data_IF_853119146478
#
_entry.id   IF_853119146478
#
_cell.length_a   1.000
_cell.length_b   1.000
_cell.length_c   1.000
_cell.angle_alpha   90.00
_cell.angle_beta   90.00
_cell.angle_gamma   90.00
#
_symmetry.space_group_name_H-M   'P 1'
#
loop_
_entity.id
_entity.type
_entity.pdbx_description
1 polymer ?
#
# COMPACT_ATOMS: atom_id res chain seq x y z
N UNK A 1 7.99 -20.70 -0.95
CA UNK A 1 7.13 -19.29 -0.92
C UNK A 1 7.29 -18.51 -2.13
N UNK A 2 6.13 -17.68 -2.57
CA UNK A 2 6.27 -16.62 -3.27
C UNK A 2 5.88 -15.77 -2.45
N UNK A 3 6.40 -14.44 -3.03
CA UNK A 3 6.59 -13.16 -2.13
C UNK A 3 6.02 -12.06 -3.42
N UNK A 4 5.18 -11.06 -3.62
CA UNK A 4 4.43 -10.05 -4.70
C UNK A 4 4.61 -8.76 -3.63
N UNK A 5 5.10 -7.32 -4.63
CA UNK A 5 4.54 -6.28 -4.50
C UNK A 5 3.79 -5.87 -4.89
N UNK A 6 2.54 -5.12 -4.18
CA UNK A 6 1.12 -4.21 -4.75
C UNK A 6 1.63 -2.87 -4.74
N UNK A 7 1.94 -2.12 -6.11
CA UNK A 7 1.56 -0.65 -5.72
C UNK A 7 0.03 -0.25 -6.09
N UNK A 8 -0.85 -1.12 -6.60
CA UNK A 8 -2.07 -0.98 -6.53
C UNK A 8 -2.80 0.20 -5.60
N UNK A 9 -3.03 1.27 -6.16
CA UNK A 9 -4.37 2.28 -6.01
C UNK A 9 -5.62 2.14 -5.68
N UNK A 10 -5.84 1.08 -6.67
CA UNK A 10 -7.36 0.20 -6.71
C UNK A 10 -7.35 -1.07 -6.61
N UNK A 11 -8.71 -1.40 -6.67
CA UNK A 11 -8.95 -2.64 -6.48
C UNK A 11 -8.26 -3.87 -7.73
N UNK A 12 -8.20 -3.22 -9.05
CA UNK A 12 -8.28 -3.60 -10.15
C UNK A 12 -6.86 -4.02 -10.37
N UNK A 13 -5.92 -2.83 -10.08
CA UNK A 13 -4.47 -3.36 -10.36
C UNK A 13 -3.94 -4.15 -8.96
N UNK A 14 -5.28 -4.23 -7.74
CA UNK A 14 -4.18 -5.09 -6.59
C UNK A 14 -4.51 -6.74 -7.26
N UNK A 15 -5.88 -6.55 -8.39
CA UNK A 15 -6.32 -8.01 -8.59
C UNK A 15 -4.80 -8.58 -9.52
N UNK A 16 -4.62 -7.34 -10.77
CA UNK A 16 -3.55 -7.89 -11.82
C UNK A 16 -2.47 -8.37 -10.79
N UNK A 17 -2.19 -7.67 -9.66
CA UNK A 17 -0.67 -8.09 -8.62
C UNK A 17 -0.65 -9.50 -8.45
N UNK A 18 -2.00 -9.59 -8.16
CA UNK A 18 -2.53 -10.99 -7.05
C UNK A 18 -2.83 -12.34 -8.87
N UNK A 19 -3.19 -12.05 -9.56
CA UNK A 19 -3.66 -13.16 -10.83
C UNK A 19 -2.70 -14.02 -11.01
N UNK A 20 -1.30 -13.32 -10.64
CA UNK A 20 -0.49 -14.94 -11.08
C UNK A 20 -0.65 -16.40 -10.32
N UNK A 21 -0.66 -17.71 -10.41
CA UNK A 21 -0.45 -19.01 -9.90
C UNK A 21 0.79 -18.55 -8.79
N UNK A 22 -0.40 -18.89 -7.21
CA UNK A 22 0.53 -19.04 -6.33
C UNK A 22 0.85 -20.06 -5.98
N UNK A 23 2.35 -20.34 -6.27
CA UNK A 23 3.47 -21.46 -5.37
C UNK A 23 3.91 -21.21 -3.77
N UNK A 24 3.24 -22.54 -3.11
CA UNK A 24 3.20 -22.82 -1.37
C UNK A 24 3.08 -21.16 -0.81
N UNK A 25 4.05 -21.21 0.28
CA UNK A 25 3.33 -19.82 1.08
C UNK A 25 3.18 -18.79 0.23
N UNK A 26 2.43 -17.95 0.39
CA UNK A 26 1.83 -17.07 0.12
C UNK A 26 2.40 -15.82 0.73
N UNK A 27 2.80 -14.60 -0.19
CA UNK A 27 2.63 -13.20 0.50
C UNK A 27 2.49 -12.35 -0.05
N UNK A 28 2.06 -10.87 0.31
CA UNK A 28 2.08 -10.06 -0.55
C UNK A 28 2.27 -8.93 -0.04
N UNK A 29 3.00 -8.16 -0.16
CA UNK A 29 3.09 -6.48 0.20
C UNK A 29 2.52 -5.74 -0.40
N UNK A 30 1.19 -5.05 0.51
CA UNK A 30 0.32 -3.71 -0.25
C UNK A 30 1.37 -2.63 0.45
N UNK A 31 1.80 -1.97 -0.37
CA UNK A 31 2.50 -0.69 -0.35
C UNK A 31 2.12 0.26 -1.37
N UNK A 32 1.81 1.58 -1.18
CA UNK A 32 1.72 2.23 -2.00
C UNK A 32 2.85 2.94 -2.66
N UNK A 33 3.09 3.68 -3.76
CA UNK A 33 4.03 4.39 -3.97
C UNK A 33 4.46 5.75 -3.40
N UNK A 34 3.23 6.66 -2.67
CA UNK A 34 2.95 7.74 -2.19
C UNK A 34 3.03 7.98 -0.73
N UNK A 35 3.70 6.25 -0.01
CA UNK A 35 2.94 6.64 0.91
C UNK A 35 5.16 5.92 1.78
N UNK A 36 5.35 7.12 2.22
CA UNK A 36 6.98 7.61 2.89
C UNK A 36 6.87 6.68 4.68
N UNK A 37 5.72 6.77 4.88
CA UNK A 37 5.52 6.34 6.50
C UNK A 37 6.10 5.20 6.75
N UNK A 38 5.69 3.99 5.80
CA UNK A 38 6.04 3.03 5.59
C UNK A 38 8.21 2.59 5.49
N UNK A 39 8.43 3.95 5.49
CA UNK A 39 10.30 3.74 5.10
C UNK A 39 10.56 5.12 6.27
N UNK A 40 9.92 5.53 7.10
CA UNK A 40 10.43 5.83 8.63
C UNK A 40 11.52 5.11 9.46
N UNK A 41 12.52 5.51 9.35
CA UNK A 41 13.35 4.88 10.64
C UNK A 41 14.33 6.07 10.96
N UNK A 42 15.29 5.66 11.54
CA UNK A 42 16.47 6.88 12.11
C UNK A 42 17.47 6.81 10.61
N UNK A 43 17.95 5.28 10.15
CA UNK A 43 18.80 5.51 8.85
C UNK A 43 18.43 6.63 7.84
N UNK A 44 17.12 7.68 7.67
CA UNK A 44 16.91 8.10 6.67
C UNK A 44 17.58 9.71 6.87
N UNK A 45 17.90 9.90 8.29
CA UNK A 45 19.18 11.06 8.53
C UNK A 45 20.25 10.90 7.69
N UNK A 46 20.94 9.41 7.17
CA UNK A 46 22.01 9.52 6.70
C UNK A 46 22.22 8.46 5.51
N UNK A 47 21.49 7.64 5.67
CA UNK A 47 21.06 6.49 4.20
C UNK A 47 19.93 6.98 3.51
N UNK A 48 20.26 6.90 2.16
CA UNK A 48 19.20 7.27 1.07
C UNK A 48 18.23 5.90 0.93
N UNK A 49 17.05 6.18 1.33
CA UNK A 49 15.82 4.65 1.31
C UNK A 49 16.05 4.25 0.21
N UNK A 50 15.68 2.86 -0.25
CA UNK A 50 15.49 2.25 -1.61
C UNK A 50 14.31 2.98 -2.28
N UNK A 51 13.39 3.03 -1.91
CA UNK A 51 12.38 4.10 -2.61
C UNK A 51 12.33 5.12 -3.31
N UNK A 52 13.65 5.94 -2.77
CA UNK A 52 14.57 7.39 -3.34
C UNK A 52 15.16 7.03 -4.22
N UNK A 53 15.77 5.77 -4.08
CA UNK A 53 16.40 5.60 -5.43
C UNK A 53 16.05 4.49 -6.27
N UNK A 54 14.80 4.40 -6.28
CA UNK A 54 13.99 3.50 -7.59
C UNK A 54 13.42 4.27 -8.40
N UNK A 55 13.02 4.37 -10.00
CA UNK A 55 11.96 5.11 -10.54
C UNK A 55 10.44 4.82 -9.60
N UNK A 56 10.10 6.73 -9.65
CA UNK A 56 8.99 6.58 -9.17
C UNK A 56 8.00 5.72 -9.72
N UNK A 57 7.18 5.15 -8.33
CA UNK A 57 5.72 4.38 -8.71
C UNK A 57 4.63 5.89 -9.49
N UNK A 58 3.63 4.52 -9.77
CA UNK A 58 2.53 5.59 -10.50
C UNK A 58 2.28 7.02 -9.66
N UNK A 59 1.81 7.12 -8.17
CA UNK A 59 1.66 8.19 -7.53
C UNK A 59 2.96 8.66 -6.70
N UNK A 60 3.59 8.49 -7.09
CA UNK A 60 5.01 9.07 -6.24
C UNK A 60 5.62 10.24 -7.17
N UNK A 61 5.50 11.67 -6.67
CA UNK A 61 6.12 12.49 -8.00
C UNK A 61 7.48 12.29 -8.13
N UNK A 62 7.99 12.65 -9.63
CA UNK A 62 9.48 12.61 -10.23
C UNK A 62 10.03 14.03 -9.28
N UNK A 63 9.51 14.63 -8.68
CA UNK A 63 10.38 15.76 -8.09
C UNK A 63 10.54 15.60 -6.18
N UNK A 64 10.40 14.09 -5.71
CA UNK A 64 10.66 13.94 -4.49
C UNK A 64 12.18 13.31 -4.53
N UNK A 65 13.00 14.18 -3.75
CA UNK A 65 14.56 13.82 -3.56
C UNK A 65 14.53 13.43 -1.95
N UNK A 66 15.89 12.74 -1.65
CA UNK A 66 16.17 12.64 -0.28
C UNK A 66 17.05 13.70 -0.17
N UNK A 67 16.91 14.21 0.76
CA UNK A 67 17.96 15.51 1.72
C UNK A 67 17.76 14.59 3.20
N UNK A 68 19.55 14.74 3.42
CA UNK A 68 19.90 14.17 4.64
C UNK A 68 19.38 15.32 5.99
N UNK A 69 19.24 14.28 7.10
CA UNK A 69 17.96 14.84 8.28
C UNK A 69 16.73 15.13 7.73
N UNK A 70 16.55 16.67 6.84
CA UNK A 70 15.41 16.71 5.90
C UNK A 70 14.10 16.08 6.01
N UNK A 71 14.67 14.91 5.08
CA UNK A 71 13.58 13.46 4.35
C UNK A 71 12.71 13.15 5.82
N UNK A 72 13.80 12.95 6.80
CA UNK A 72 13.72 12.04 8.41
C UNK A 72 12.81 12.87 8.83
N UNK A 73 12.77 14.14 9.08
CA UNK A 73 11.38 14.99 9.65
C UNK A 73 10.44 15.33 8.72
N UNK A 74 10.82 15.70 7.08
CA UNK A 74 9.37 15.25 6.44
C UNK A 74 8.37 14.31 6.50
N UNK A 75 9.03 12.53 6.41
CA UNK A 75 8.54 11.83 6.61
C UNK A 75 7.59 11.90 8.04
N UNK A 76 8.77 12.10 8.99
CA UNK A 76 8.03 12.16 10.58
C UNK A 76 6.82 13.17 10.67
N UNK A 77 6.70 14.32 10.05
CA UNK A 77 5.73 15.54 9.75
C UNK A 77 4.20 14.45 9.15
N UNK A 78 4.33 13.77 8.18
CA UNK A 78 3.29 13.33 7.63
C UNK A 78 2.91 12.06 8.04
N UNK A 79 3.66 11.18 9.04
CA UNK A 79 3.04 10.74 9.77
C UNK A 79 2.26 11.16 10.84
N UNK A 80 1.98 11.88 11.34
CA UNK A 80 1.05 13.18 12.02
C UNK A 80 -0.35 13.51 11.19
N UNK A 81 -0.19 13.32 9.70
CA UNK A 81 -1.01 13.08 9.02
C UNK A 81 -1.50 12.02 7.64
N UNK A 82 -1.06 10.61 8.38
CA UNK A 82 -1.26 9.83 7.53
C UNK A 82 -2.24 9.25 7.03
N UNK A 83 -3.61 9.73 7.42
CA UNK A 83 -4.84 9.47 6.85
C UNK A 83 -5.64 10.30 6.57
N UNK A 84 -4.85 11.50 6.13
CA UNK A 84 -5.89 12.78 5.20
C UNK A 84 -5.62 12.04 3.89
N UNK A 85 -5.02 11.51 3.29
CA UNK A 85 -4.46 11.34 2.02
C UNK A 85 -6.27 11.19 1.66
N UNK A 86 -6.73 11.05 0.14
CA UNK A 86 -7.76 9.85 -0.26
C UNK A 86 -7.10 8.42 -0.02
N UNK A 87 -8.64 8.00 0.18
CA UNK A 87 -8.13 6.36 0.03
C UNK A 87 -7.29 5.87 -0.97
N UNK A 88 -6.27 4.61 -1.18
CA UNK A 88 -5.49 4.23 -1.98
C UNK A 88 -4.39 5.19 -2.18
N UNK A 89 -3.96 6.01 -1.46
CA UNK A 89 -2.90 6.69 -1.30
C UNK A 89 -2.13 7.55 -0.15
N UNK A 90 -1.12 7.91 0.06
CA UNK A 90 0.03 7.86 1.17
C UNK A 90 -0.30 6.65 2.45
N UNK A 91 -0.34 6.99 3.89
CA UNK A 91 -0.50 5.69 4.36
C UNK A 91 -1.92 5.39 5.07
N UNK A 92 -3.00 5.86 3.81
CA UNK A 92 -4.71 5.82 3.75
C UNK A 92 -4.58 4.41 2.85
N UNK A 93 -5.02 3.20 3.22
CA UNK A 93 -4.62 2.08 2.57
C UNK A 93 -6.44 1.69 2.55
N UNK A 94 -7.09 2.06 3.55
CA UNK A 94 -8.91 1.65 3.59
C UNK A 94 -9.43 0.48 3.19
N UNK A 95 -10.54 0.37 2.75
CA UNK A 95 -10.77 -0.89 2.19
C UNK A 95 -9.66 -1.80 1.34
N UNK A 96 -8.73 -1.22 0.68
CA UNK A 96 -7.61 -1.70 -0.05
C UNK A 96 -6.92 -2.77 0.43
N UNK A 97 -6.92 -3.23 1.86
CA UNK A 97 -6.79 -4.07 2.88
C UNK A 97 -6.94 -5.14 2.65
N UNK A 98 -8.90 -5.01 2.15
CA UNK A 98 -9.65 -6.27 1.27
C UNK A 98 -8.90 -7.30 0.36
N UNK A 99 -9.04 -6.24 -0.60
CA UNK A 99 -8.21 -6.58 -1.90
C UNK A 99 -7.44 -7.71 -1.94
N UNK A 100 -6.25 -7.00 -0.85
CA UNK A 100 -4.81 -7.20 -0.74
C UNK A 100 -4.86 -8.81 -0.46
N UNK A 101 -6.48 -9.08 1.16
CA UNK A 101 -6.68 -10.29 1.39
C UNK A 101 -7.54 -11.12 0.97
N UNK A 102 -8.42 -10.88 -0.23
CA UNK A 102 -9.09 -11.52 -0.98
C UNK A 102 -7.92 -11.85 -2.31
N UNK A 103 -6.90 -11.28 -2.97
CA UNK A 103 -5.86 -11.47 -3.72
C UNK A 103 -4.75 -12.66 -3.12
N UNK A 104 -4.49 -12.78 -1.68
CA UNK A 104 -3.98 -13.33 -1.10
C UNK A 104 -4.35 -14.62 -0.09
N UNK A 105 -5.30 -15.09 -0.08
CA UNK A 105 -6.21 -16.05 0.54
C UNK A 105 -7.91 -15.57 0.04
N UNK A 106 -7.83 -16.06 -0.83
CA UNK A 106 -9.16 -16.07 -1.21
C UNK A 106 -10.03 -17.44 -0.74
N UNK A 107 -11.38 -17.84 0.33
CA UNK A 107 -12.04 -18.70 -0.02
C UNK A 107 -12.58 -19.31 -1.47
N UNK A 108 -12.84 -20.85 -1.39
CA UNK A 108 -12.99 -21.65 -2.28
C UNK A 108 -14.52 -21.10 -2.75
N UNK A 109 -14.32 -20.40 -4.01
CA UNK A 109 -15.05 -19.88 -5.04
C UNK A 109 -15.68 -18.31 -4.58
N UNK A 110 -14.48 -17.76 -4.11
CA UNK A 110 -14.97 -16.43 -3.69
C UNK A 110 -14.57 -15.51 -4.84
N UNK A 111 -15.84 -14.82 -5.19
CA UNK A 111 -15.41 -13.95 -6.25
C UNK A 111 -15.67 -12.28 -5.96
N UNK A 112 -15.08 -11.13 -7.09
CA UNK A 112 -15.36 -9.92 -6.69
C UNK A 112 -16.67 -9.31 -5.67
N UNK A 113 -17.80 -10.31 -6.40
CA UNK A 113 -19.37 -9.72 -5.74
C UNK A 113 -18.76 -10.11 -4.25
N UNK A 114 -17.91 -10.92 -3.98
CA UNK A 114 -18.36 -11.08 -2.30
C UNK A 114 -17.39 -10.22 -1.74
N UNK A 115 -16.22 -10.05 -2.05
CA UNK A 115 -15.51 -8.82 -1.79
C UNK A 115 -15.70 -6.97 -1.59
N UNK A 116 -17.11 -6.96 -2.25
CA UNK A 116 -17.71 -5.43 -2.75
C UNK A 116 -19.09 -5.82 -1.78
N UNK A 117 -19.59 -7.60 -1.40
CA UNK A 117 -20.24 -7.22 -0.17
C UNK A 117 -19.53 -6.87 1.23
N UNK A 118 -18.14 -7.49 1.23
CA UNK A 118 -18.04 -6.82 2.44
C UNK A 118 -17.38 -5.35 2.58
N UNK A 119 -17.35 -5.31 1.45
CA UNK A 119 -16.99 -3.66 1.58
C UNK A 119 -18.03 -2.84 2.04
N UNK A 120 -18.97 -3.20 1.59
CA UNK A 120 -20.61 -2.35 1.62
C UNK A 120 -20.60 -2.33 3.51
N UNK A 121 -20.52 -3.63 3.97
CA UNK A 121 -20.39 -3.91 5.21
C UNK A 121 -19.65 -3.20 6.29
N UNK A 122 -18.16 -3.05 5.61
CA UNK A 122 -17.66 -2.65 6.43
C UNK A 122 -18.08 -0.74 6.34
N UNK A 123 -18.00 -0.20 5.31
CA UNK A 123 -18.42 1.32 5.26
C UNK A 123 -19.45 1.34 6.27
N UNK A 124 -20.68 -0.03 6.29
CA UNK A 124 -21.98 0.39 7.19
C UNK A 124 -20.97 0.72 8.96
N UNK A 125 -20.22 -0.08 8.86
CA UNK A 125 -19.55 -0.25 10.13
C UNK A 125 -18.89 0.96 10.88
N UNK A 126 -17.85 1.61 9.68
CA UNK A 126 -17.18 2.90 9.90
C UNK A 126 -18.18 4.00 10.19
N UNK A 127 -19.77 4.48 9.67
CA UNK A 127 -20.71 5.18 9.99
C UNK A 127 -21.17 5.31 11.52
N UNK A 128 -21.34 3.74 11.92
CA UNK A 128 -21.77 3.77 13.69
C UNK A 128 -20.98 4.61 14.47
#
# INVERSE_FOLDING_TARGET
RTVRFSQGTDATQIAVDAAPPWEGTRVMFLQHPSDPIVWWSEDLMFTRPDWLSEPPGRDRTKSMRWYPIITFWQVAADMTNAASAPGGHGHNYGDFILDGWAGVAPPDGWGRADTERIRVALAQTESE
#
